data_IF_333284451802
#
_entry.id   IF_333284451802
#
_cell.length_a   1.000
_cell.length_b   1.000
_cell.length_c   1.000
_cell.angle_alpha   90.00
_cell.angle_beta   90.00
_cell.angle_gamma   90.00
#
_symmetry.space_group_name_H-M   'P 1'
#
loop_
_entity.id
_entity.type
_entity.pdbx_description
1 polymer ?
#
# COMPACT_ATOMS: atom_id res chain seq x y z
N UNK A 1 -24.14 -19.88 6.77
CA UNK A 1 -23.98 -18.13 6.53
C UNK A 1 -24.56 -18.49 5.20
N UNK A 2 -25.01 -17.51 4.98
CA UNK A 2 -26.22 -17.31 3.88
C UNK A 2 -25.39 -16.46 2.65
N UNK A 3 -25.57 -17.31 1.58
CA UNK A 3 -25.08 -16.55 0.14
C UNK A 3 -25.18 -15.46 0.81
N UNK A 4 -23.83 -14.83 0.18
CA UNK A 4 -23.54 -13.48 -0.29
C UNK A 4 -23.27 -13.06 -1.41
N UNK A 5 -24.11 -12.79 -1.95
CA UNK A 5 -23.90 -12.39 -3.65
C UNK A 5 -23.44 -11.37 -3.72
N UNK A 6 -21.84 -11.83 -4.26
CA UNK A 6 -20.74 -11.12 -4.80
C UNK A 6 -21.47 -10.50 -5.85
N UNK A 7 -21.92 -8.71 -5.52
CA UNK A 7 -22.00 -7.27 -5.85
C UNK A 7 -20.69 -7.57 -7.57
N UNK A 8 -19.84 -8.22 -7.50
CA UNK A 8 -18.75 -7.92 -8.53
C UNK A 8 -17.96 -9.48 -8.98
N UNK A 9 -18.05 -9.64 -10.10
CA UNK A 9 -17.36 -11.18 -10.74
C UNK A 9 -16.33 -10.68 -11.40
N UNK A 10 -15.11 -11.45 -11.31
CA UNK A 10 -13.95 -11.31 -12.20
C UNK A 10 -13.83 -12.41 -13.22
N UNK A 11 -14.04 -11.92 -14.49
CA UNK A 11 -13.58 -12.83 -15.70
C UNK A 11 -12.36 -12.79 -16.28
N UNK A 12 -11.91 -13.70 -16.58
CA UNK A 12 -10.17 -13.95 -17.48
C UNK A 12 -9.11 -13.37 -16.87
N UNK A 13 -9.31 -12.85 -15.64
CA UNK A 13 -8.02 -12.21 -14.62
C UNK A 13 -8.12 -11.20 -14.59
N UNK A 14 -8.96 -10.49 -15.93
CA UNK A 14 -8.58 -9.32 -15.54
C UNK A 14 -9.60 -7.95 -16.27
N UNK A 15 -10.87 -8.34 -16.18
CA UNK A 15 -12.54 -8.31 -16.45
C UNK A 15 -12.64 -8.56 -14.94
N UNK A 16 -13.42 -6.87 -14.36
CA UNK A 16 -14.23 -7.00 -13.30
C UNK A 16 -15.57 -6.46 -14.01
N UNK A 17 -16.92 -7.27 -13.19
CA UNK A 17 -18.31 -7.15 -14.21
C UNK A 17 -19.06 -7.12 -13.11
N UNK A 18 -19.97 -5.81 -12.89
CA UNK A 18 -20.76 -5.79 -11.86
C UNK A 18 -22.20 -7.08 -12.25
N UNK A 19 -22.36 -7.61 -10.79
CA UNK A 19 -23.35 -8.39 -11.06
C UNK A 19 -24.93 -7.73 -11.23
N UNK A 20 -25.50 -8.27 -12.14
CA UNK A 20 -27.17 -7.93 -12.43
C UNK A 20 -27.72 -7.95 -11.21
N UNK A 21 -28.04 -8.23 -10.14
CA UNK A 21 -29.20 -8.13 -8.81
C UNK A 21 -28.61 -6.78 -8.14
N UNK A 22 -27.03 -6.18 -8.56
CA UNK A 22 -26.89 -5.07 -7.67
C UNK A 22 -27.53 -3.66 -8.22
N UNK A 23 -27.65 -4.02 -10.00
CA UNK A 23 -28.12 -2.82 -10.75
C UNK A 23 -29.32 -2.27 -10.43
N UNK A 24 -30.47 -3.44 -9.64
CA UNK A 24 -32.23 -2.57 -9.04
C UNK A 24 -31.59 -2.05 -7.87
N UNK A 25 -30.81 -2.28 -6.72
CA UNK A 25 -30.64 -1.40 -5.66
C UNK A 25 -30.00 -0.31 -6.08
N UNK A 26 -29.13 0.24 -7.12
CA UNK A 26 -28.50 1.74 -6.89
C UNK A 26 -29.47 2.37 -8.19
N UNK A 27 -30.41 1.90 -8.41
CA UNK A 27 -31.94 3.04 -9.70
C UNK A 27 -32.44 3.21 -8.56
N UNK A 28 -33.19 3.99 -8.16
CA UNK A 28 -34.30 4.47 -7.70
C UNK A 28 -35.50 4.27 -8.89
N UNK A 29 -36.49 3.85 -8.01
CA UNK A 29 -37.95 3.53 -9.21
C UNK A 29 -38.28 4.40 -10.12
N UNK A 30 -37.17 3.95 -11.58
CA UNK A 30 -37.48 4.54 -12.86
C UNK A 30 -37.32 3.33 -13.96
N UNK A 31 -38.47 3.08 -14.32
CA UNK A 31 -37.76 2.19 -15.49
C UNK A 31 -36.42 2.26 -16.43
N UNK A 32 -35.38 1.40 -16.44
CA UNK A 32 -34.45 1.77 -17.50
C UNK A 32 -35.21 0.26 -18.27
N UNK A 33 -34.86 0.87 -19.09
CA UNK A 33 -35.14 0.13 -20.46
C UNK A 33 -34.27 -1.16 -20.59
N UNK A 34 -34.69 -2.43 -21.09
CA UNK A 34 -33.95 -3.72 -20.95
C UNK A 34 -32.61 -3.93 -22.00
N UNK A 35 -31.98 -3.26 -22.10
CA UNK A 35 -30.74 -2.55 -22.68
C UNK A 35 -29.74 -2.10 -22.13
N UNK A 36 -29.48 -1.81 -20.77
CA UNK A 36 -28.43 -1.38 -20.37
C UNK A 36 -27.34 -2.54 -20.36
N UNK A 37 -26.12 -2.71 -20.96
CA UNK A 37 -25.12 -4.06 -20.68
C UNK A 37 -24.91 -3.54 -19.48
N UNK A 38 -24.29 -4.81 -18.62
CA UNK A 38 -23.86 -4.74 -17.57
C UNK A 38 -22.24 -4.21 -17.87
N UNK A 39 -21.62 -2.97 -16.60
CA UNK A 39 -20.90 -2.43 -16.37
C UNK A 39 -19.56 -3.41 -16.37
N UNK A 40 -18.47 -3.31 -17.38
CA UNK A 40 -17.39 -3.78 -17.41
C UNK A 40 -15.93 -3.25 -17.35
N UNK A 41 -15.65 -3.46 -16.34
CA UNK A 41 -13.96 -2.62 -16.24
C UNK A 41 -12.91 -3.88 -15.93
N UNK A 42 -12.10 -3.35 -17.24
CA UNK A 42 -10.90 -3.88 -17.74
C UNK A 42 -9.63 -3.73 -16.89
N UNK A 43 -8.87 -4.22 -16.48
CA UNK A 43 -7.58 -4.21 -16.28
C UNK A 43 -6.43 -4.67 -16.42
N UNK A 44 -5.22 -4.27 -15.86
CA UNK A 44 -3.78 -5.14 -16.51
C UNK A 44 -3.94 -6.60 -15.66
N UNK A 45 -4.33 -6.84 -14.02
CA UNK A 45 -4.99 -7.54 -13.48
C UNK A 45 -6.32 -7.75 -12.69
N UNK A 46 -7.03 -8.32 -12.50
CA UNK A 46 -8.16 -8.50 -11.41
C UNK A 46 -7.85 -9.81 -10.51
N UNK A 47 -8.40 -9.45 -9.41
CA UNK A 47 -8.03 -10.76 -8.57
C UNK A 47 -9.36 -10.88 -7.76
N UNK A 48 -9.93 -12.00 -7.43
CA UNK A 48 -11.68 -12.40 -6.73
C UNK A 48 -10.96 -12.00 -5.32
N UNK A 49 -12.39 -12.58 -4.78
CA UNK A 49 -12.24 -12.41 -3.07
C UNK A 49 -11.75 -13.45 -2.17
N UNK A 50 -11.04 -14.43 -3.17
CA UNK A 50 -10.15 -15.62 -2.55
C UNK A 50 -8.35 -15.95 -2.82
N UNK A 51 -8.23 -14.42 -3.75
CA UNK A 51 -6.87 -14.32 -3.77
C UNK A 51 -6.58 -13.61 -2.83
N UNK A 52 -4.93 -14.31 -2.74
CA UNK A 52 -4.09 -14.33 -1.47
C UNK A 52 -2.89 -13.34 -1.75
N UNK A 53 -2.88 -12.49 -0.45
CA UNK A 53 -1.59 -11.22 -1.07
C UNK A 53 -0.33 -12.11 -2.00
N UNK A 54 0.10 -13.45 -1.75
CA UNK A 54 0.99 -13.87 -2.62
C UNK A 54 0.59 -13.75 -3.77
N UNK A 55 -0.48 -14.03 -4.49
CA UNK A 55 -0.92 -14.10 -6.05
C UNK A 55 -0.96 -12.50 -6.25
N UNK A 56 -1.20 -11.50 -5.16
CA UNK A 56 -1.04 -10.16 -5.43
C UNK A 56 0.66 -9.80 -6.03
N UNK A 57 1.54 -10.54 -4.77
CA UNK A 57 3.04 -9.94 -4.76
C UNK A 57 3.29 -10.43 -6.31
N UNK A 58 3.44 -11.96 -6.68
CA UNK A 58 3.61 -12.27 -7.72
C UNK A 58 3.77 -11.14 -8.71
N UNK A 59 1.96 -10.85 -9.30
CA UNK A 59 1.69 -10.16 -10.13
C UNK A 59 2.22 -8.83 -10.11
N UNK A 60 2.35 -8.17 -9.48
CA UNK A 60 3.05 -6.53 -9.04
C UNK A 60 3.95 -6.37 -8.88
N UNK A 61 4.33 -7.08 -7.24
CA UNK A 61 5.75 -6.91 -6.23
C UNK A 61 6.73 -7.03 -6.71
N UNK A 62 6.69 -8.14 -7.17
CA UNK A 62 7.89 -9.02 -7.84
C UNK A 62 8.58 -8.24 -8.78
N UNK A 63 7.66 -7.74 -10.24
CA UNK A 63 7.80 -7.28 -10.82
C UNK A 63 8.37 -5.53 -10.35
N UNK A 64 8.13 -5.16 -9.80
CA UNK A 64 8.76 -3.86 -8.89
C UNK A 64 9.85 -3.95 -8.19
N UNK A 65 9.63 -4.86 -8.13
CA UNK A 65 11.16 -5.38 -7.21
C UNK A 65 12.45 -5.76 -8.02
N UNK A 66 11.88 -6.13 -8.80
CA UNK A 66 13.43 -6.55 -10.26
C UNK A 66 13.47 -5.30 -10.74
N UNK A 67 12.34 -4.39 -11.32
CA UNK A 67 12.63 -2.99 -11.98
C UNK A 67 13.71 -1.81 -10.95
N UNK A 68 13.36 -2.43 -9.58
CA UNK A 68 14.07 -1.18 -8.74
C UNK A 68 15.54 -1.90 -8.53
N UNK A 69 15.73 -3.43 -8.97
CA UNK A 69 17.32 -3.91 -9.17
C UNK A 69 17.95 -3.28 -10.23
N UNK A 70 17.47 -2.83 -11.12
CA UNK A 70 17.35 -2.59 -12.58
C UNK A 70 17.73 -1.26 -12.00
N UNK A 71 17.93 -0.42 -11.36
CA UNK A 71 17.91 0.94 -10.84
C UNK A 71 16.69 1.82 -11.07
N UNK A 72 15.54 1.55 -11.65
CA UNK A 72 14.26 2.05 -11.37
C UNK A 72 13.42 2.44 -10.81
N UNK A 73 12.88 3.69 -10.55
CA UNK A 73 11.79 4.03 -9.48
C UNK A 73 10.82 3.25 -9.59
N UNK A 74 10.25 2.66 -8.66
CA UNK A 74 8.71 2.27 -8.67
C UNK A 74 7.97 2.83 -7.40
N UNK A 75 6.70 2.57 -7.53
CA UNK A 75 5.59 3.38 -7.10
C UNK A 75 4.31 1.94 -6.75
N UNK A 76 4.03 2.01 -5.75
CA UNK A 76 3.08 0.96 -5.37
C UNK A 76 2.09 1.42 -4.38
N UNK A 77 0.75 1.89 -5.18
CA UNK A 77 -0.15 2.54 -3.84
C UNK A 77 -1.41 2.24 -3.55
N UNK A 78 -2.46 1.83 -2.24
CA UNK A 78 -3.27 0.96 -2.58
C UNK A 78 -4.51 2.34 -2.56
N UNK A 79 -5.53 2.17 -3.21
CA UNK A 79 -6.66 2.93 -3.81
C UNK A 79 -8.15 2.61 -3.20
N UNK A 80 -8.90 2.89 -2.64
CA UNK A 80 -10.09 2.71 -2.24
C UNK A 80 -11.09 3.27 -0.75
N UNK A 81 -12.15 3.04 -0.49
CA UNK A 81 -13.11 3.97 0.41
C UNK A 81 -12.31 2.59 1.52
N UNK A 82 -12.58 3.58 2.82
CA UNK A 82 -12.66 2.90 4.51
C UNK A 82 -12.93 1.11 4.40
N UNK A 83 -12.32 0.75 5.03
CA UNK A 83 -12.69 -0.56 4.86
C UNK A 83 -12.34 -1.93 3.74
N UNK A 84 -11.97 -0.96 2.79
CA UNK A 84 -11.93 -1.77 1.48
C UNK A 84 -10.98 -2.72 1.30
N UNK A 85 -10.28 -3.23 2.51
CA UNK A 85 -8.72 -4.41 2.02
C UNK A 85 -7.58 -3.55 1.88
N UNK A 86 -7.50 -2.08 1.60
CA UNK A 86 -5.78 -1.27 1.57
C UNK A 86 -4.59 -2.24 2.42
N UNK A 87 -5.17 -2.12 3.67
CA UNK A 87 -4.49 -2.40 4.69
C UNK A 87 -4.05 -3.84 4.80
N UNK A 88 -5.19 -4.92 4.10
CA UNK A 88 -4.82 -5.80 4.02
C UNK A 88 -3.79 -6.28 3.24
N UNK A 89 -4.30 -5.55 1.82
CA UNK A 89 -3.28 -5.70 0.88
C UNK A 89 -1.93 -5.51 1.03
N UNK A 90 -1.45 -4.38 1.63
CA UNK A 90 -0.14 -3.78 1.92
C UNK A 90 0.41 -4.19 3.03
N UNK A 91 -0.16 -4.41 4.15
CA UNK A 91 0.66 -4.89 5.37
C UNK A 91 0.30 -6.10 5.50
N UNK A 92 -1.03 -7.02 5.56
CA UNK A 92 -1.30 -8.12 5.72
C UNK A 92 -1.28 -8.65 7.20
N UNK A 93 -1.20 -9.97 7.27
CA UNK A 93 -0.74 -10.05 8.75
C UNK A 93 -0.53 -11.16 8.92
N UNK A 94 0.46 -11.85 9.95
CA UNK A 94 1.21 -12.49 10.22
C UNK A 94 1.10 -13.94 9.74
N UNK A 95 -0.11 -14.19 9.15
CA UNK A 95 -0.60 -15.84 8.54
C UNK A 95 -0.60 -15.28 7.07
N UNK A 96 -0.84 -13.95 7.02
CA UNK A 96 -0.99 -13.53 5.37
C UNK A 96 -0.07 -12.14 4.92
N UNK A 97 1.33 -12.23 4.89
CA UNK A 97 1.84 -11.03 4.75
C UNK A 97 0.99 -10.55 3.26
N UNK A 98 1.50 -8.63 3.61
CA UNK A 98 1.03 -8.08 2.36
C UNK A 98 2.26 -7.87 1.78
N UNK A 99 2.41 -6.72 0.73
CA UNK A 99 2.87 -6.56 -0.08
C UNK A 99 4.28 -5.50 0.24
N UNK A 100 4.17 -5.24 1.53
CA UNK A 100 4.79 -4.07 1.70
C UNK A 100 6.23 -5.38 2.77
N UNK A 101 5.99 -6.16 3.91
CA UNK A 101 6.78 -7.30 4.10
C UNK A 101 7.45 -7.98 3.24
N UNK A 102 6.29 -8.56 1.56
CA UNK A 102 7.09 -9.35 0.91
C UNK A 102 8.01 -9.12 0.12
N UNK A 103 8.02 -7.53 -0.71
CA UNK A 103 8.92 -6.69 -1.50
C UNK A 103 9.93 -6.85 -0.11
N UNK A 104 10.06 -6.40 0.91
CA UNK A 104 10.66 -6.04 2.22
C UNK A 104 12.06 -7.15 2.01
N UNK A 105 11.35 -8.26 1.94
CA UNK A 105 12.21 -9.60 2.43
C UNK A 105 12.45 -10.03 1.10
N UNK A 106 11.84 -9.41 -0.61
CA UNK A 106 12.45 -9.91 -1.50
C UNK A 106 13.83 -8.98 -2.10
N UNK A 107 13.91 -7.35 -1.07
CA UNK A 107 15.03 -6.50 -1.29
C UNK A 107 16.42 -7.44 -0.49
N UNK A 108 15.99 -7.53 0.49
CA UNK A 108 17.26 -7.79 1.26
C UNK A 108 17.96 -9.18 0.92
N UNK A 109 16.89 -10.29 0.34
CA UNK A 109 17.48 -11.52 0.03
C UNK A 109 18.10 -11.15 -1.35
N UNK A 110 17.62 -10.62 -2.53
CA UNK A 110 18.35 -9.68 -3.71
C UNK A 110 19.70 -9.28 -3.05
N UNK A 111 19.93 -8.39 -2.21
CA UNK A 111 21.08 -7.12 -1.90
C UNK A 111 21.98 -8.36 -1.20
N UNK A 112 21.70 -8.90 -0.07
CA UNK A 112 22.70 -9.93 0.77
C UNK A 112 23.01 -10.92 -0.46
N UNK A 113 22.67 -11.29 -1.43
CA UNK A 113 23.22 -12.09 -2.56
C UNK A 113 24.20 -11.08 -3.47
N UNK A 114 24.30 -10.26 -3.71
CA UNK A 114 24.89 -9.20 -4.58
C UNK A 114 26.68 -9.23 -3.88
N UNK A 115 27.60 -10.05 -4.94
CA UNK A 115 28.79 -9.85 -5.04
C UNK A 115 29.34 -8.71 -5.48
N UNK A 116 29.43 -8.19 -4.56
CA UNK A 116 30.22 -6.01 -4.86
C UNK A 116 30.63 -5.85 -3.70
N UNK A 117 31.79 -5.24 -4.21
CA UNK A 117 32.29 -4.55 -2.97
C UNK A 117 32.31 -3.43 -1.85
N UNK A 118 31.28 -2.85 -2.56
CA UNK A 118 30.22 -2.01 -2.17
C UNK A 118 28.61 -2.38 -2.34
N UNK A 119 28.16 -3.12 -1.31
CA UNK A 119 26.79 -3.98 -1.34
C UNK A 119 26.19 -2.04 -1.09
N UNK A 120 24.70 -2.58 -1.51
CA UNK A 120 23.48 -1.41 -1.49
C UNK A 120 23.02 -1.20 0.03
N UNK A 121 23.07 0.13 0.40
CA UNK A 121 22.59 0.10 1.84
C UNK A 121 20.84 0.39 1.32
N UNK A 122 19.67 -0.13 2.16
CA UNK A 122 18.66 0.28 2.55
C UNK A 122 18.22 1.23 3.26
N UNK A 123 17.55 2.14 3.00
CA UNK A 123 16.96 2.98 3.90
C UNK A 123 15.85 3.11 3.81
N UNK A 124 15.13 2.94 5.20
CA UNK A 124 13.73 3.48 5.49
C UNK A 124 13.20 4.87 5.51
N UNK A 125 12.09 5.22 5.16
CA UNK A 125 10.84 6.47 5.42
C UNK A 125 9.74 6.21 5.79
N UNK A 126 9.57 6.59 6.77
CA UNK A 126 7.98 6.83 7.01
C UNK A 126 7.63 7.76 7.46
N UNK A 127 5.91 8.29 6.74
CA UNK A 127 5.44 9.36 7.00
C UNK A 127 3.95 9.06 6.30
N UNK A 128 2.72 10.16 7.06
CA UNK A 128 1.51 10.55 6.72
C UNK A 128 1.56 12.07 6.04
N UNK A 129 0.75 12.48 5.25
CA UNK A 129 -0.69 13.33 4.88
C UNK A 129 -1.56 12.95 5.38
N UNK A 130 -1.71 14.43 6.33
CA UNK A 130 -2.62 14.77 6.91
C UNK A 130 -3.49 16.43 6.58
N UNK A 131 -4.31 16.59 6.72
CA UNK A 131 -4.23 18.22 6.08
C UNK A 131 -3.54 19.05 5.25
N UNK A 132 -3.16 18.17 4.00
CA UNK A 132 -1.72 18.57 3.36
C UNK A 132 -0.88 18.82 3.98
N UNK A 133 -0.77 18.02 5.34
CA UNK A 133 0.58 18.60 6.09
C UNK A 133 1.23 17.00 6.20
N UNK A 134 2.87 17.40 6.28
CA UNK A 134 3.64 15.89 6.16
C UNK A 134 3.96 15.89 7.43
N UNK A 135 3.70 14.71 8.07
CA UNK A 135 4.33 14.57 9.35
C UNK A 135 5.21 13.42 9.35
N UNK A 136 6.55 13.16 9.86
CA UNK A 136 7.55 12.03 10.04
C UNK A 136 7.26 10.97 11.40
N UNK A 137 6.76 9.99 11.03
CA UNK A 137 6.36 9.11 11.87
C UNK A 137 7.76 8.35 12.46
N UNK A 138 8.97 8.48 12.04
CA UNK A 138 10.14 7.89 12.28
C UNK A 138 10.67 8.68 13.62
N UNK A 139 10.41 9.86 13.47
CA UNK A 139 10.81 11.17 14.48
C UNK A 139 10.87 10.58 15.95
N UNK A 140 11.63 9.82 16.85
CA UNK A 140 11.54 10.33 18.58
C UNK A 140 11.01 11.12 19.14
N UNK A 141 10.82 12.60 18.69
CA UNK A 141 9.91 13.10 19.12
C UNK A 141 8.56 13.76 19.42
N UNK A 142 7.93 12.47 18.54
CA UNK A 142 6.66 12.37 18.00
C UNK A 142 6.10 11.15 18.55
N UNK A 143 6.85 10.70 19.40
CA UNK A 143 6.33 9.23 19.65
C UNK A 143 5.41 9.40 20.95
N UNK A 144 4.17 8.80 21.12
CA UNK A 144 3.12 9.24 22.26
C UNK A 144 4.63 8.71 23.13
N UNK A 145 4.21 9.94 24.73
CA UNK A 145 5.43 9.62 25.52
C UNK A 145 4.18 8.48 26.28
N UNK A 146 4.94 7.69 27.33
CA UNK A 146 4.76 6.32 27.61
C UNK A 146 3.19 6.64 28.38
N UNK A 147 2.57 5.66 28.76
CA UNK A 147 1.21 5.30 29.57
C UNK A 147 0.80 6.62 30.80
N UNK A 148 1.51 7.20 31.27
CA UNK A 148 1.31 7.77 32.28
C UNK A 148 1.20 9.46 32.45
N UNK A 149 1.47 9.84 30.92
CA UNK A 149 1.37 11.15 30.76
C UNK A 149 -0.27 11.70 30.48
N UNK A 150 -0.74 12.94 30.69
CA UNK A 150 -2.07 13.06 30.50
C UNK A 150 -2.42 13.36 28.71
N UNK A 151 -3.64 12.70 28.67
CA UNK A 151 -4.12 12.41 27.06
C UNK A 151 -4.41 13.39 26.38
N UNK A 152 -4.63 14.88 26.92
CA UNK A 152 -4.95 16.18 26.26
C UNK A 152 -3.94 16.69 25.75
N UNK A 153 -2.07 16.32 26.03
CA UNK A 153 -1.24 17.15 25.72
C UNK A 153 -0.73 16.17 24.05
N UNK A 154 -1.49 15.77 23.42
CA UNK A 154 -0.26 15.26 22.27
C UNK A 154 0.68 16.30 21.49
N UNK A 155 1.82 15.75 21.59
CA UNK A 155 2.41 17.06 21.59
C UNK A 155 2.59 17.17 19.68
N UNK A 156 2.29 18.78 19.75
CA UNK A 156 2.07 19.35 18.37
C UNK A 156 2.95 18.90 17.36
N UNK A 157 2.44 17.97 16.75
CA UNK A 157 4.05 17.58 15.27
C UNK A 157 4.17 18.64 14.78
N UNK A 158 5.09 18.46 14.30
CA UNK A 158 5.93 20.22 13.56
C UNK A 158 5.55 19.47 12.10
N UNK A 159 4.77 19.77 11.09
CA UNK A 159 4.79 19.45 9.91
C UNK A 159 6.05 19.62 9.06
N UNK A 160 6.90 18.71 8.00
CA UNK A 160 7.81 19.04 7.47
C UNK A 160 7.70 19.99 6.12
N UNK A 161 8.34 20.74 5.65
CA UNK A 161 7.98 21.58 4.21
C UNK A 161 8.73 20.29 3.21
N UNK A 162 7.56 20.61 1.95
CA UNK A 162 7.67 19.70 0.98
C UNK A 162 8.42 20.74 0.28
N UNK A 163 9.76 20.21 -0.54
CA UNK A 163 10.56 21.25 -1.37
C UNK A 163 10.91 20.69 -2.80
N UNK A 164 11.28 21.72 -3.71
CA UNK A 164 11.54 20.93 -4.89
C UNK A 164 13.35 21.75 -4.85
N UNK A 165 13.96 20.84 -5.52
CA UNK A 165 15.43 20.73 -5.78
C UNK A 165 15.81 20.69 -7.65
N UNK A 166 16.52 21.37 -8.08
CA UNK A 166 16.70 21.19 -9.29
C UNK A 166 17.46 19.74 -10.04
N UNK A 167 18.14 19.10 -9.17
CA UNK A 167 18.91 17.70 -9.12
C UNK A 167 17.62 16.50 -8.40
N UNK A 168 17.35 16.82 -7.60
CA UNK A 168 16.64 15.75 -6.59
C UNK A 168 15.22 15.75 -6.61
N UNK A 169 14.25 16.73 -7.77
CA UNK A 169 13.51 16.44 -7.62
C UNK A 169 12.36 17.09 -6.51
N UNK A 170 11.99 16.27 -6.36
CA UNK A 170 10.31 16.93 -4.98
C UNK A 170 10.82 16.28 -3.59
N UNK A 171 11.21 16.70 -2.83
CA UNK A 171 11.22 15.78 -1.61
C UNK A 171 10.68 16.35 -0.08
N UNK A 172 10.99 15.89 0.87
CA UNK A 172 9.99 16.12 2.33
C UNK A 172 11.84 16.70 3.17
N UNK A 173 11.59 17.93 3.21
CA UNK A 173 12.72 18.50 3.62
C UNK A 173 13.06 17.77 5.20
N UNK A 174 13.98 17.44 5.92
CA UNK A 174 14.21 17.17 7.31
C UNK A 174 13.30 15.79 7.64
N UNK A 175 12.78 14.93 6.59
CA UNK A 175 12.57 13.90 6.85
C UNK A 175 13.18 12.48 7.08
N UNK A 176 12.97 11.72 8.57
CA UNK A 176 13.68 10.89 9.17
C UNK A 176 14.37 9.50 7.57
N UNK A 177 15.24 9.41 7.65
CA UNK A 177 15.66 8.07 6.90
C UNK A 177 16.69 7.03 8.08
N UNK A 178 16.44 6.14 8.12
CA UNK A 178 16.62 5.39 8.94
C UNK A 178 17.23 4.06 8.13
N UNK A 179 18.85 3.65 8.09
CA UNK A 179 19.49 2.30 8.32
C UNK A 179 18.58 1.22 8.62
N UNK A 180 18.14 0.03 7.20
CA UNK A 180 17.62 -1.34 8.00
C UNK A 180 18.49 -1.98 7.61
N UNK A 181 18.99 -3.57 8.21
CA UNK A 181 19.92 -4.11 7.61
C UNK A 181 18.96 -5.72 7.57
N UNK A 182 17.61 -5.81 8.13
CA UNK A 182 16.71 -6.91 8.44
C UNK A 182 15.63 -6.41 7.81
N UNK A 183 14.44 -7.11 7.73
CA UNK A 183 13.00 -7.21 7.33
C UNK A 183 12.55 -7.04 8.75
N UNK A 184 12.62 -7.58 9.44
CA UNK A 184 12.38 -7.35 11.01
C UNK A 184 12.59 -5.48 11.70
N UNK A 185 13.87 -5.05 11.04
CA UNK A 185 13.93 -3.60 11.15
C UNK A 185 12.42 -2.69 10.47
N UNK A 186 12.21 -2.93 9.70
CA UNK A 186 11.37 -2.19 9.26
C UNK A 186 9.68 -2.53 9.91
N UNK A 187 9.68 -4.26 10.29
CA UNK A 187 8.26 -4.30 10.92
C UNK A 187 7.87 -3.51 12.18
N UNK A 188 8.71 -2.73 13.29
CA UNK A 188 8.42 -1.62 14.30
C UNK A 188 8.23 -0.61 13.77
N UNK A 189 8.39 -0.19 12.05
CA UNK A 189 8.12 1.31 12.11
C UNK A 189 6.72 1.11 11.26
N UNK A 190 6.14 -0.09 11.14
CA UNK A 190 5.04 -0.35 10.25
C UNK A 190 3.52 -0.73 11.22
N UNK A 191 3.95 -0.66 12.42
CA UNK A 191 2.81 -1.22 13.24
C UNK A 191 2.85 0.48 14.25
#
# INVERSE_FOLDING_TARGET
PKDQVHALRVENGTTIVVSDDDQRSIGGRGALSASSAVPRFVFDSAFDAFASNAAIYESMGRPAVKDVLLGFNAAIFAYGQTSSGKSHTMMGSASDPGLVPMICAALFYCTGKMKTDCPPQITSSFYEVYNEKVHDLLNPEFLPLSDDDDEDALPERKPLPVREHRKLGVFVDGLTAKPVATVDDVGPVLM
#
